data_IF_110709983436
#
_entry.id   IF_110709983436
#
_cell.length_a   1.000
_cell.length_b   1.000
_cell.length_c   1.000
_cell.angle_alpha   90.00
_cell.angle_beta   90.00
_cell.angle_gamma   90.00
#
_symmetry.space_group_name_H-M   'P 1'
#
loop_
_entity.id
_entity.type
_entity.pdbx_description
1 polymer ?
#
# COMPACT_ATOMS: atom_id res chain seq x y z
N UNK A 1 -79.91 4.30 -3.97
CA UNK A 1 -78.75 4.81 -5.34
C UNK A 1 -77.47 4.67 -5.06
N UNK A 2 -76.73 3.92 -5.66
CA UNK A 2 -75.33 4.38 -6.04
C UNK A 2 -74.56 5.50 -6.44
N UNK A 3 -73.28 5.09 -5.52
CA UNK A 3 -72.07 6.15 -6.13
C UNK A 3 -70.95 5.51 -5.65
N UNK A 4 -70.26 4.91 -6.23
CA UNK A 4 -68.89 4.97 -5.69
C UNK A 4 -68.23 6.08 -5.99
N UNK A 5 -67.13 6.41 -5.20
CA UNK A 5 -66.02 7.29 -5.19
C UNK A 5 -64.71 6.83 -4.92
N UNK A 6 -64.18 6.58 -6.00
CA UNK A 6 -62.59 6.22 -6.19
C UNK A 6 -61.20 6.37 -5.68
N UNK A 7 -61.04 5.76 -4.68
CA UNK A 7 -59.49 5.70 -4.42
C UNK A 7 -58.58 5.87 -5.11
N UNK A 8 -57.67 7.22 -4.77
CA UNK A 8 -56.32 7.74 -5.50
C UNK A 8 -55.47 6.94 -5.75
N UNK A 9 -55.11 6.45 -6.96
CA UNK A 9 -53.80 5.15 -7.30
C UNK A 9 -52.33 6.15 -7.29
N UNK A 10 -51.89 5.22 -6.58
CA UNK A 10 -50.43 5.62 -5.97
C UNK A 10 -49.46 6.02 -7.39
N UNK A 11 -48.35 6.21 -7.22
CA UNK A 11 -47.46 6.62 -8.50
C UNK A 11 -46.89 5.43 -8.71
N UNK A 12 -46.41 4.68 -9.78
CA UNK A 12 -46.02 3.61 -10.12
C UNK A 12 -44.70 3.43 -10.14
N UNK A 13 -44.36 2.68 -9.41
CA UNK A 13 -42.79 2.42 -9.46
C UNK A 13 -42.16 2.20 -10.53
N UNK A 14 -40.70 2.95 -10.78
CA UNK A 14 -40.29 2.59 -12.05
C UNK A 14 -39.39 1.30 -12.19
N UNK A 15 -39.63 0.70 -13.53
CA UNK A 15 -39.10 -0.81 -13.76
C UNK A 15 -37.51 -0.56 -14.08
N UNK A 16 -36.88 -1.82 -13.78
CA UNK A 16 -35.53 -1.75 -13.61
C UNK A 16 -34.87 -2.12 -15.23
N UNK A 17 -34.27 -1.12 -16.05
CA UNK A 17 -33.76 -1.18 -16.99
C UNK A 17 -32.51 -2.32 -17.20
N UNK A 18 -32.61 -2.85 -18.29
CA UNK A 18 -31.64 -3.67 -18.79
C UNK A 18 -30.16 -3.61 -18.52
N UNK A 19 -29.12 -4.46 -18.07
CA UNK A 19 -27.78 -4.92 -17.92
C UNK A 19 -27.46 -4.98 -19.99
N UNK A 20 -26.53 -4.15 -19.76
CA UNK A 20 -25.12 -4.41 -21.25
C UNK A 20 -24.48 -5.90 -20.74
N UNK A 21 -24.10 -6.67 -22.03
CA UNK A 21 -23.84 -7.26 -22.26
C UNK A 21 -21.96 -7.63 -21.86
N UNK A 22 -21.81 -8.90 -21.33
CA UNK A 22 -20.22 -9.19 -21.14
C UNK A 22 -19.60 -9.57 -22.76
N UNK A 23 -18.20 -9.17 -22.47
CA UNK A 23 -16.92 -8.88 -23.32
C UNK A 23 -16.10 -9.56 -23.06
N UNK A 24 -15.12 -10.25 -23.89
CA UNK A 24 -14.51 -11.50 -23.74
C UNK A 24 -13.52 -10.98 -23.39
N UNK A 25 -12.41 -11.83 -22.41
CA UNK A 25 -10.69 -11.55 -22.22
C UNK A 25 -10.14 -12.01 -23.38
N UNK A 26 -9.22 -11.48 -23.50
CA UNK A 26 -7.61 -11.61 -24.60
C UNK A 26 -7.17 -13.04 -23.70
N UNK A 27 -6.56 -14.19 -24.40
CA UNK A 27 -5.55 -14.27 -23.86
C UNK A 27 -4.43 -14.77 -24.99
N UNK A 28 -3.33 -14.37 -23.92
CA UNK A 28 -1.77 -14.29 -24.52
C UNK A 28 -0.88 -15.54 -23.52
N UNK A 29 -1.09 -16.65 -24.26
CA UNK A 29 -0.11 -18.02 -23.79
C UNK A 29 0.93 -18.24 -24.81
N UNK A 30 1.90 -17.49 -24.29
CA UNK A 30 3.61 -17.67 -24.89
C UNK A 30 4.67 -18.17 -23.85
N UNK A 31 5.33 -19.44 -23.74
CA UNK A 31 6.59 -19.39 -22.69
C UNK A 31 7.27 -19.53 -23.88
N UNK A 32 9.06 -19.31 -23.71
CA UNK A 32 9.95 -19.58 -24.24
C UNK A 32 10.57 -20.98 -23.70
N UNK A 33 10.70 -22.15 -24.09
CA UNK A 33 11.21 -22.89 -23.96
C UNK A 33 11.45 -23.47 -24.88
N UNK A 34 13.72 -23.07 -24.71
CA UNK A 34 14.87 -23.84 -25.45
C UNK A 34 16.02 -23.28 -24.66
N UNK A 35 16.87 -24.16 -23.95
CA UNK A 35 17.26 -25.33 -23.99
C UNK A 35 18.51 -25.69 -24.84
N UNK A 36 19.42 -25.20 -24.47
CA UNK A 36 21.00 -26.25 -24.31
C UNK A 36 21.81 -25.90 -25.63
N UNK A 37 23.00 -25.88 -25.42
CA UNK A 37 24.46 -25.92 -26.49
C UNK A 37 24.48 -27.17 -27.02
N UNK A 38 25.51 -27.55 -28.29
CA UNK A 38 26.89 -27.44 -28.38
C UNK A 38 27.34 -26.25 -28.91
N UNK A 39 28.88 -26.31 -29.29
CA UNK A 39 29.70 -27.03 -29.02
C UNK A 39 31.30 -26.39 -27.99
N UNK A 40 32.51 -26.24 -28.00
CA UNK A 40 33.76 -27.46 -28.05
C UNK A 40 34.66 -27.70 -29.81
N UNK A 41 35.29 -27.47 -29.51
CA UNK A 41 37.18 -27.61 -29.91
C UNK A 41 37.81 -26.06 -29.96
N UNK A 42 39.44 -26.70 -30.20
CA UNK A 42 40.29 -27.34 -30.00
C UNK A 42 41.39 -26.97 -29.02
N UNK A 43 41.88 -28.37 -28.33
CA UNK A 43 43.42 -28.94 -28.41
C UNK A 43 44.47 -28.19 -28.15
N UNK A 44 45.53 -28.58 -27.45
CA UNK A 44 46.05 -28.47 -26.75
C UNK A 44 47.99 -28.43 -26.29
N UNK A 45 47.88 -28.36 -24.65
CA UNK A 45 49.41 -28.99 -24.18
C UNK A 45 50.75 -27.86 -23.94
N UNK A 46 51.26 -27.62 -22.73
CA UNK A 46 52.15 -27.49 -22.31
C UNK A 46 52.19 -28.94 -21.01
N UNK A 47 53.12 -29.64 -20.72
CA UNK A 47 53.28 -30.82 -19.81
C UNK A 47 53.75 -30.01 -18.55
N UNK A 48 53.76 -30.23 -17.54
CA UNK A 48 54.82 -30.35 -16.52
C UNK A 48 53.56 -30.90 -14.87
N UNK A 49 54.35 -31.84 -14.31
CA UNK A 49 53.90 -32.64 -13.24
C UNK A 49 55.05 -32.94 -11.88
N UNK A 50 54.65 -33.21 -10.82
CA UNK A 50 53.17 -32.73 -10.06
C UNK A 50 53.40 -32.71 -8.67
N UNK A 51 52.37 -32.19 -7.96
CA UNK A 51 52.50 -32.84 -6.51
C UNK A 51 52.11 -31.86 -5.41
N UNK A 52 50.73 -31.00 -4.90
CA UNK A 52 50.45 -31.08 -3.39
C UNK A 52 49.11 -31.77 -3.22
N UNK A 53 49.57 -32.73 -2.34
CA UNK A 53 47.96 -33.41 -1.87
C UNK A 53 47.39 -32.81 -0.30
N UNK A 54 46.61 -32.39 -0.72
CA UNK A 54 45.24 -32.48 0.46
C UNK A 54 43.69 -32.13 0.09
N UNK A 55 43.35 -33.47 0.34
CA UNK A 55 41.45 -33.76 0.69
C UNK A 55 40.78 -32.60 0.33
N UNK A 56 39.81 -32.55 -0.01
CA UNK A 56 38.60 -31.96 -0.72
C UNK A 56 37.69 -31.25 0.71
N UNK A 57 36.71 -30.27 0.50
CA UNK A 57 36.56 -29.60 1.51
C UNK A 57 34.89 -29.46 0.95
N UNK A 58 34.17 -29.84 1.04
CA UNK A 58 33.00 -29.89 1.00
C UNK A 58 31.99 -28.16 1.60
N UNK A 59 31.56 -27.23 1.51
CA UNK A 59 30.09 -27.16 1.19
C UNK A 59 30.04 -26.31 -0.04
N UNK A 60 28.54 -26.00 -0.59
CA UNK A 60 27.96 -24.96 -1.46
C UNK A 60 27.24 -23.99 -0.39
N UNK A 61 27.67 -23.19 -0.52
CA UNK A 61 27.48 -21.67 0.43
C UNK A 61 26.37 -21.57 -0.16
N UNK A 62 25.01 -21.53 0.96
CA UNK A 62 23.37 -20.94 -0.42
C UNK A 62 23.39 -19.91 -0.53
N UNK A 63 23.00 -19.69 -1.45
CA UNK A 63 22.26 -18.89 -2.32
C UNK A 63 21.70 -17.73 -1.42
N UNK A 64 22.48 -16.30 -1.25
CA UNK A 64 21.74 -15.34 0.12
C UNK A 64 20.48 -14.80 -0.78
N UNK A 65 19.28 -15.40 -0.32
CA UNK A 65 17.96 -14.91 -0.84
C UNK A 65 18.02 -13.41 -0.18
N UNK A 66 18.79 -12.03 -0.45
CA UNK A 66 18.83 -10.96 -0.30
C UNK A 66 17.80 -10.10 -0.08
N UNK A 67 16.47 -10.26 0.67
CA UNK A 67 15.71 -9.93 1.88
C UNK A 67 15.94 -8.66 3.02
N UNK A 68 16.84 -9.41 3.86
CA UNK A 68 16.78 -8.34 5.28
C UNK A 68 17.59 -6.98 4.85
N UNK A 69 18.27 -6.90 3.40
CA UNK A 69 19.38 -5.72 3.56
C UNK A 69 18.21 -4.58 3.18
N UNK A 70 17.08 -4.55 2.25
CA UNK A 70 15.77 -3.26 2.31
C UNK A 70 15.23 -3.21 3.33
N UNK A 71 14.63 -4.09 4.60
CA UNK A 71 13.82 -4.23 5.76
C UNK A 71 14.64 -3.54 6.54
N UNK A 72 15.78 -3.58 6.32
CA UNK A 72 17.14 -2.61 7.58
C UNK A 72 17.69 -1.74 6.71
N UNK A 73 17.60 -1.67 5.85
CA UNK A 73 17.71 0.18 5.06
C UNK A 73 16.48 0.86 5.47
N UNK A 74 15.21 0.41 4.94
CA UNK A 74 13.94 1.20 5.42
C UNK A 74 13.45 1.57 7.18
N UNK A 75 14.27 0.28 7.68
CA UNK A 75 13.92 0.67 9.39
C UNK A 75 14.96 1.97 9.74
N UNK A 76 16.28 1.96 8.89
CA UNK A 76 17.31 3.21 9.37
C UNK A 76 17.29 4.35 8.74
N UNK A 77 16.37 4.23 7.35
CA UNK A 77 15.66 5.66 7.29
C UNK A 77 14.26 6.14 7.96
N UNK A 78 14.13 4.88 8.39
CA UNK A 78 12.46 5.09 9.40
C UNK A 78 12.66 5.70 10.91
N UNK A 79 14.06 5.28 11.28
CA UNK A 79 15.06 6.01 12.88
C UNK A 79 15.04 7.61 12.30
N UNK A 80 15.65 8.22 11.21
CA UNK A 80 15.96 9.43 11.21
C UNK A 80 14.82 10.42 10.48
N UNK A 81 13.65 9.96 9.64
CA UNK A 81 12.82 10.61 9.47
C UNK A 81 11.49 10.84 10.54
N UNK A 82 11.12 12.00 11.02
CA UNK A 82 10.14 12.21 11.71
C UNK A 82 8.78 12.42 11.09
N UNK A 83 7.74 12.57 11.22
CA UNK A 83 6.12 12.37 10.78
C UNK A 83 6.31 13.81 9.60
N UNK A 84 6.96 15.08 10.15
CA UNK A 84 6.62 16.28 9.28
C UNK A 84 7.56 16.02 7.69
N UNK A 85 8.37 15.14 7.94
CA UNK A 85 9.47 14.51 6.86
C UNK A 85 8.58 14.11 5.80
N UNK A 86 8.09 13.24 6.42
CA UNK A 86 7.05 12.27 4.95
C UNK A 86 5.74 12.66 4.27
N UNK A 87 5.99 11.55 2.77
CA UNK A 87 4.51 12.10 2.33
C UNK A 87 3.79 11.28 2.54
N UNK A 88 2.62 11.86 1.99
CA UNK A 88 1.04 11.51 2.34
C UNK A 88 1.39 9.75 1.94
N UNK A 89 1.81 9.45 1.24
CA UNK A 89 2.00 7.68 1.06
C UNK A 89 2.67 7.86 1.42
N UNK A 90 3.56 7.90 2.53
CA UNK A 90 5.08 7.15 3.46
C UNK A 90 3.55 7.29 4.89
N UNK A 91 3.37 8.11 4.83
CA UNK A 91 2.63 8.45 6.52
C UNK A 91 1.51 7.22 6.21
N UNK A 92 0.70 7.09 5.27
CA UNK A 92 -0.38 6.21 4.77
C UNK A 92 0.16 4.26 4.79
N UNK A 93 1.70 4.08 4.80
CA UNK A 93 2.08 2.58 4.96
C UNK A 93 2.58 2.51 6.52
N UNK A 94 2.45 3.14 7.67
CA UNK A 94 2.80 3.24 8.49
C UNK A 94 1.75 2.19 9.48
N UNK A 95 2.50 1.71 10.23
CA UNK A 95 1.89 1.14 12.02
C UNK A 95 0.99 2.03 12.55
N UNK A 96 -0.07 2.04 13.55
CA UNK A 96 -0.05 2.87 14.47
C UNK A 96 0.89 2.64 15.61
N UNK A 97 2.09 1.31 15.90
CA UNK A 97 3.21 1.64 16.73
C UNK A 97 4.11 2.89 15.80
N UNK A 98 4.29 3.01 14.63
CA UNK A 98 5.20 4.05 13.77
C UNK A 98 4.83 4.97 14.10
N UNK A 99 3.54 5.60 13.91
CA UNK A 99 3.01 6.92 14.03
C UNK A 99 3.35 7.77 15.61
N UNK A 100 3.73 6.67 16.49
CA UNK A 100 3.99 7.00 17.93
C UNK A 100 4.84 7.07 18.26
N UNK A 101 6.33 6.50 17.06
CA UNK A 101 7.45 5.77 17.58
C UNK A 101 8.73 7.02 16.51
N UNK A 102 7.55 7.56 15.34
CA UNK A 102 8.47 8.71 14.90
C UNK A 102 7.31 10.50 15.10
N UNK A 103 6.71 10.70 16.16
CA UNK A 103 6.91 11.95 16.77
C UNK A 103 7.60 12.70 16.14
N UNK A 104 7.31 14.31 15.58
CA UNK A 104 8.25 15.35 15.55
C UNK A 104 8.23 15.74 17.33
N UNK A 105 9.21 16.20 17.62
CA UNK A 105 9.12 17.52 18.95
C UNK A 105 8.11 18.11 18.99
N UNK A 106 7.41 18.15 19.94
CA UNK A 106 6.74 19.02 20.37
C UNK A 106 5.07 18.53 20.45
N UNK A 107 5.14 17.56 18.76
CA UNK A 107 3.82 16.89 18.30
C UNK A 107 3.35 15.98 19.36
N UNK A 108 2.06 15.72 19.59
CA UNK A 108 1.21 15.02 20.48
C UNK A 108 0.25 13.89 19.78
N UNK A 109 -0.17 12.38 19.92
CA UNK A 109 -0.79 11.97 19.89
C UNK A 109 -2.31 11.39 20.66
N UNK A 110 -2.95 11.13 20.15
CA UNK A 110 -4.18 10.77 21.13
C UNK A 110 -5.19 9.72 20.39
N UNK A 111 -5.27 8.89 21.21
CA UNK A 111 -6.20 7.35 20.91
C UNK A 111 -7.62 7.84 21.82
N UNK A 112 -8.59 7.80 21.29
CA UNK A 112 -9.99 7.27 22.01
C UNK A 112 -11.43 7.03 21.23
N UNK A 113 -12.18 6.28 21.69
CA UNK A 113 -12.77 5.65 21.34
C UNK A 113 -13.40 5.51 19.38
N UNK A 114 -12.04 4.48 19.49
CA UNK A 114 -11.58 3.95 17.94
C UNK A 114 -11.03 5.18 16.77
N UNK A 115 -10.26 6.40 17.12
CA UNK A 115 -10.06 7.16 16.80
C UNK A 115 -8.56 7.70 17.38
N UNK A 116 -7.63 8.23 15.84
CA UNK A 116 -6.45 8.61 16.67
C UNK A 116 -5.83 9.94 16.41
N UNK A 117 -5.85 10.97 16.97
CA UNK A 117 -5.67 12.55 16.32
C UNK A 117 -3.64 12.76 17.01
N UNK A 118 -3.29 12.89 15.93
CA UNK A 118 -1.85 13.40 15.77
C UNK A 118 -2.00 15.01 15.73
N UNK A 119 -1.45 16.12 16.36
CA UNK A 119 -1.62 17.66 16.80
C UNK A 119 0.01 17.95 16.68
N UNK A 120 0.46 19.12 15.56
CA UNK A 120 1.03 19.82 15.97
C UNK A 120 0.55 21.21 16.78
N UNK A 121 0.70 20.83 18.09
CA UNK A 121 0.26 21.82 19.39
C UNK A 121 -1.21 21.86 19.23
N UNK A 122 -1.71 23.12 18.37
CA UNK A 122 -3.03 22.88 18.14
C UNK A 122 -3.91 22.57 16.60
N UNK A 123 -2.51 22.72 15.40
CA UNK A 123 -3.01 21.97 14.28
C UNK A 123 -3.21 20.47 14.39
N UNK A 124 -4.50 20.15 13.92
CA UNK A 124 -4.58 18.61 13.64
C UNK A 124 -3.68 18.13 12.14
N UNK A 125 -2.83 17.29 12.62
CA UNK A 125 -1.83 16.76 11.12
C UNK A 125 -2.22 15.64 10.50
N UNK A 126 -2.44 14.47 11.85
CA UNK A 126 -3.29 13.40 10.85
C UNK A 126 -4.55 12.64 11.69
N UNK A 127 -5.60 12.47 11.53
CA UNK A 127 -6.56 11.53 12.02
C UNK A 127 -6.61 10.29 11.61
N UNK A 128 -7.00 8.90 12.24
CA UNK A 128 -7.76 7.77 11.84
C UNK A 128 -8.79 8.00 12.81
N UNK A 129 -10.09 7.54 11.34
CA UNK A 129 -11.55 7.73 12.04
C UNK A 129 -12.19 6.16 11.41
N UNK A 130 -13.20 5.63 11.93
CA UNK A 130 -13.38 4.68 11.76
C UNK A 130 -14.29 5.22 10.25
N UNK A 131 -14.83 3.89 9.81
CA UNK A 131 -15.78 4.29 8.25
C UNK A 131 -17.38 4.90 9.09
N UNK A 132 -17.61 5.93 8.30
CA UNK A 132 -18.29 7.09 7.92
C UNK A 132 -19.51 7.23 7.01
N UNK A 133 -20.07 8.29 6.87
CA UNK A 133 -20.67 8.64 5.14
C UNK A 133 -20.14 8.80 3.84
N UNK A 134 -18.67 9.15 3.63
CA UNK A 134 -17.81 9.63 2.87
C UNK A 134 -17.56 7.92 2.65
N UNK A 135 -16.96 7.41 3.46
CA UNK A 135 -16.09 5.97 2.71
C UNK A 135 -16.71 5.11 4.19
N UNK A 136 -16.79 3.55 3.23
CA UNK A 136 -17.06 2.55 4.27
C UNK A 136 -16.00 1.94 4.71
N UNK A 137 -15.09 2.15 4.86
CA UNK A 137 -13.58 1.66 5.38
C UNK A 137 -13.09 2.65 6.80
N UNK A 138 -12.00 1.91 7.42
CA UNK A 138 -11.28 2.66 8.38
C UNK A 138 -10.41 3.99 7.58
N UNK A 139 -10.31 4.94 7.94
CA UNK A 139 -9.36 5.63 7.18
C UNK A 139 -8.68 6.82 7.65
N UNK A 140 -7.55 7.69 7.31
CA UNK A 140 -6.89 8.69 7.21
C UNK A 140 -7.14 9.89 7.00
N UNK A 141 -7.55 10.63 7.31
CA UNK A 141 -6.76 12.32 6.92
C UNK A 141 -5.53 13.07 7.40
N UNK A 142 -4.86 12.98 6.11
CA UNK A 142 -3.94 14.03 6.58
C UNK A 142 -3.88 15.56 5.85
N UNK A 143 -2.99 16.63 6.78
CA UNK A 143 -2.96 17.65 6.54
C UNK A 143 -1.99 18.65 6.40
N UNK A 144 -1.76 19.79 5.58
CA UNK A 144 -1.12 20.54 5.67
C UNK A 144 -0.45 21.52 7.01
N UNK A 145 0.45 22.39 6.59
CA UNK A 145 0.98 23.03 8.01
C UNK A 145 -0.34 24.29 8.02
N UNK A 146 -1.10 24.44 7.44
CA UNK A 146 -2.20 25.15 7.67
C UNK A 146 -3.86 24.87 7.92
N UNK A 147 -3.70 23.14 7.63
CA UNK A 147 -5.03 22.24 8.09
C UNK A 147 -5.57 22.17 7.08
N UNK A 148 -5.23 22.40 5.51
CA UNK A 148 -5.58 22.05 4.78
C UNK A 148 -5.71 19.87 4.44
N UNK A 149 -7.12 19.58 3.86
CA UNK A 149 -6.60 18.56 3.71
C UNK A 149 -5.94 17.56 2.42
N UNK A 150 -5.25 16.73 2.63
CA UNK A 150 -4.13 16.02 1.81
C UNK A 150 -4.81 14.61 1.27
N UNK A 151 -4.99 14.45 -0.43
CA UNK A 151 -5.07 13.11 -1.00
C UNK A 151 -3.97 12.49 -0.16
N UNK A 152 -4.01 10.91 -1.30
CA UNK A 152 -2.41 10.14 -0.70
C UNK A 152 -1.07 10.79 -1.52
N UNK A 153 -1.55 11.73 -2.64
CA UNK A 153 -0.20 12.22 -3.50
C UNK A 153 0.31 13.11 -2.66
N UNK A 154 -0.14 13.67 -1.55
CA UNK A 154 0.06 15.00 -1.42
C UNK A 154 -1.07 16.30 -1.60
N UNK A 155 -1.67 16.43 -2.57
CA UNK A 155 -2.48 17.22 -3.29
C UNK A 155 -3.24 18.05 -2.09
N UNK A 156 -3.75 18.98 -2.21
CA UNK A 156 -4.65 20.30 -1.33
C UNK A 156 -6.05 19.21 -2.49
N UNK A 157 -6.74 18.83 -1.63
CA UNK A 157 -8.40 18.72 -1.85
C UNK A 157 -9.32 19.04 -0.83
N UNK A 158 -10.76 19.00 -1.03
CA UNK A 158 -11.82 19.18 -0.28
C UNK A 158 -11.46 18.29 0.89
N UNK A 159 -12.03 19.05 2.12
CA UNK A 159 -12.06 17.59 3.46
C UNK A 159 -13.44 16.70 3.36
N UNK A 160 -14.05 17.39 2.84
CA UNK A 160 -15.54 16.31 2.26
C UNK A 160 -14.85 15.02 1.11
N UNK A 161 -14.69 15.37 0.46
CA UNK A 161 -14.28 14.37 -0.68
C UNK A 161 -13.50 13.05 -0.46
N UNK A 162 -13.84 11.78 -1.30
CA UNK A 162 -13.17 10.68 -0.80
C UNK A 162 -11.57 10.43 -1.19
N UNK A 163 -11.12 11.78 -1.74
CA UNK A 163 -9.77 11.91 -1.85
C UNK A 163 -8.94 12.46 -0.69
N UNK A 164 -9.68 13.30 0.53
CA UNK A 164 -9.18 13.11 1.68
C UNK A 164 -9.73 11.67 2.48
N UNK A 165 -10.12 11.10 2.21
CA UNK A 165 -10.68 9.78 3.14
C UNK A 165 -9.52 8.31 2.40
N UNK A 166 -8.44 8.48 3.04
CA UNK A 166 -6.82 7.50 2.55
C UNK A 166 -7.15 6.39 3.32
N UNK A 167 -7.37 5.07 2.56
CA UNK A 167 -7.58 4.09 3.20
C UNK A 167 -6.48 3.48 4.45
N UNK A 168 -6.85 3.16 5.54
CA UNK A 168 -5.98 2.78 6.70
C UNK A 168 -6.43 1.77 7.42
N UNK A 169 -6.04 0.50 6.52
CA UNK A 169 -5.41 -0.55 7.51
C UNK A 169 -4.75 -0.72 8.72
N UNK A 170 -4.77 -0.98 10.23
CA UNK A 170 -3.61 -1.23 10.99
C UNK A 170 -2.91 -2.05 10.46
N UNK A 171 -1.33 -2.13 10.76
CA UNK A 171 -0.45 -3.24 10.52
C UNK A 171 -0.14 -3.84 11.52
#
# INVERSE_FOLDING_TARGET
MAKLVTKPTSPTKPKPTTTPKVEAKPAITTTPKVESKPEVTTTPKVDEKPAIKTTPKVEKQPTITTVPEIESKVNIEKSIKTLDKLSSREISNLSLKDLKEMLPNHWNIYENNGRVHVKDGKVMRIRIDPADNVTKYQHMHIYDINGNSLDINGNIVERNSPSAHIPWNDK
#
